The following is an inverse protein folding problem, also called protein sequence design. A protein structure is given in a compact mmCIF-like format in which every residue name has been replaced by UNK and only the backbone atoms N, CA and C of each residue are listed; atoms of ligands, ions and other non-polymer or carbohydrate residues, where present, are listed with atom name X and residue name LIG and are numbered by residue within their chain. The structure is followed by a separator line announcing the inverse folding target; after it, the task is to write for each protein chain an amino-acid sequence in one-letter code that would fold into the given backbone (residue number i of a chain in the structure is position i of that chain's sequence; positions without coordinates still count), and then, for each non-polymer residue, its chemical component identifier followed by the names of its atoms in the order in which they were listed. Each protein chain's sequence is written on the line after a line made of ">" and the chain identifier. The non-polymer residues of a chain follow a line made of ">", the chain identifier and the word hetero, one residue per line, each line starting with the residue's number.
data_IF_813036597533
#
_entry.id   IF_813036597533
#
_cell.length_a   1.000
_cell.length_b   1.000
_cell.length_c   1.000
_cell.angle_alpha   90.00
_cell.angle_beta   90.00
_cell.angle_gamma   90.00
#
_symmetry.space_group_name_H-M   'P 1'
#
loop_
_entity.id
_entity.type
_entity.pdbx_description
1 polymer ?
2 non-polymer ?
3 non-polymer ?
4 non-polymer ?
5 water ?
#
# COMPACT_ATOMS: atom_id res chain seq x y z
N UNK A 1 20.50 1.27 10.05
CA UNK A 1 19.07 1.54 10.28
C UNK A 1 18.35 2.18 9.07
N UNK A 2 17.28 1.52 8.64
CA UNK A 2 16.59 1.78 7.39
C UNK A 2 15.15 2.22 7.63
N UNK A 3 14.76 3.36 7.07
CA UNK A 3 13.38 3.83 7.16
C UNK A 3 13.19 5.03 8.09
N UNK A 4 14.30 5.69 8.43
CA UNK A 4 14.29 6.94 9.19
C UNK A 4 14.67 8.13 8.33
N UNK A 5 15.05 7.90 7.07
CA UNK A 5 15.44 9.03 6.24
C UNK A 5 14.35 10.10 6.11
N UNK A 6 14.80 11.34 5.95
CA UNK A 6 13.93 12.51 5.75
C UNK A 6 13.44 12.61 4.31
N UNK A 7 12.13 12.72 4.16
CA UNK A 7 11.49 12.76 2.85
C UNK A 7 10.70 14.05 2.82
N UNK A 8 11.00 14.92 1.85
CA UNK A 8 10.47 16.27 1.82
C UNK A 8 10.09 16.75 0.44
N UNK A 9 8.99 16.21 -0.10
CA UNK A 9 8.52 16.60 -1.43
C UNK A 9 8.15 18.07 -1.51
N UNK A 10 7.73 18.62 -0.38
CA UNK A 10 7.38 20.04 -0.24
C UNK A 10 8.55 20.98 -0.54
N UNK A 11 9.77 20.46 -0.51
CA UNK A 11 10.93 21.31 -0.82
C UNK A 11 11.32 21.32 -2.29
N UNK A 12 10.49 20.71 -3.13
CA UNK A 12 10.72 20.67 -4.55
C UNK A 12 9.47 21.10 -5.31
N UNK A 13 9.68 21.93 -6.32
CA UNK A 13 8.61 22.31 -7.23
C UNK A 13 7.93 21.06 -7.84
N UNK A 14 6.61 21.12 -7.96
CA UNK A 14 5.82 20.02 -8.51
C UNK A 14 6.26 19.58 -9.93
N UNK A 15 6.78 20.54 -10.71
CA UNK A 15 7.21 20.30 -12.09
C UNK A 15 8.50 19.51 -12.11
N UNK A 16 9.46 19.92 -11.28
CA UNK A 16 10.71 19.19 -11.17
C UNK A 16 10.46 17.74 -10.74
N UNK A 17 9.50 17.54 -9.85
CA UNK A 17 9.25 16.17 -9.42
C UNK A 17 8.62 15.41 -10.59
N UNK A 18 7.70 16.06 -11.30
CA UNK A 18 7.01 15.40 -12.39
C UNK A 18 8.02 14.98 -13.44
N UNK A 19 9.05 15.81 -13.65
CA UNK A 19 10.07 15.46 -14.64
C UNK A 19 10.92 14.31 -14.17
N UNK A 20 11.27 14.31 -12.88
CA UNK A 20 12.02 13.17 -12.36
C UNK A 20 11.22 11.90 -12.57
N UNK A 21 9.93 11.95 -12.31
CA UNK A 21 9.08 10.79 -12.48
C UNK A 21 9.07 10.35 -13.94
N UNK A 22 9.06 11.31 -14.85
CA UNK A 22 9.17 11.01 -16.28
C UNK A 22 10.47 10.27 -16.57
N UNK A 23 11.58 10.73 -16.00
CA UNK A 23 12.87 10.10 -16.19
C UNK A 23 12.88 8.67 -15.63
N UNK A 24 12.29 8.53 -14.45
CA UNK A 24 12.25 7.23 -13.80
C UNK A 24 11.40 6.26 -14.61
N UNK A 25 10.34 6.76 -15.21
CA UNK A 25 9.48 5.92 -15.97
C UNK A 25 10.24 5.24 -17.13
N UNK A 26 11.20 5.94 -17.71
CA UNK A 26 11.99 5.39 -18.81
C UNK A 26 12.88 4.25 -18.42
N UNK A 27 13.23 4.11 -17.13
CA UNK A 27 14.34 3.22 -16.77
C UNK A 27 14.13 2.32 -15.55
N UNK A 28 13.32 2.75 -14.59
CA UNK A 28 13.16 1.95 -13.38
C UNK A 28 12.45 0.66 -13.76
N UNK A 29 13.07 -0.47 -13.44
CA UNK A 29 12.47 -1.77 -13.67
C UNK A 29 12.80 -2.33 -15.04
N UNK A 30 13.63 -1.63 -15.80
CA UNK A 30 14.03 -2.14 -17.11
C UNK A 30 15.50 -2.57 -17.15
N UNK A 31 15.79 -3.45 -18.09
CA UNK A 31 17.13 -3.96 -18.26
C UNK A 31 18.06 -2.84 -18.66
N UNK A 32 19.35 -3.12 -18.52
CA UNK A 32 20.41 -2.17 -18.87
C UNK A 32 20.15 -0.83 -18.18
N UNK A 33 20.27 -0.83 -16.84
CA UNK A 33 20.05 0.35 -16.01
C UNK A 33 20.97 1.51 -16.38
N UNK A 34 20.36 2.66 -16.53
CA UNK A 34 21.05 3.93 -16.52
C UNK A 34 21.50 4.34 -15.08
N UNK A 35 22.32 5.38 -14.95
CA UNK A 35 22.72 5.85 -13.63
C UNK A 35 21.52 6.20 -12.70
N UNK A 36 20.40 6.70 -13.22
CA UNK A 36 19.22 7.00 -12.37
C UNK A 36 18.61 5.70 -11.82
N UNK A 37 18.48 4.70 -12.70
CA UNK A 37 17.95 3.41 -12.29
C UNK A 37 18.94 2.71 -11.35
N UNK A 38 20.24 2.90 -11.55
CA UNK A 38 21.23 2.35 -10.63
C UNK A 38 21.08 2.99 -9.25
N UNK A 39 21.06 4.32 -9.22
CA UNK A 39 20.80 5.06 -7.98
C UNK A 39 19.60 4.45 -7.23
N UNK A 40 18.50 4.18 -7.94
CA UNK A 40 17.26 3.78 -7.24
C UNK A 40 17.16 2.26 -7.04
N UNK A 41 18.25 1.56 -7.37
CA UNK A 41 18.38 0.13 -7.11
C UNK A 41 19.34 -0.10 -5.94
N UNK A 42 19.88 1.00 -5.40
CA UNK A 42 20.76 0.95 -4.24
C UNK A 42 22.24 1.03 -4.56
N UNK A 43 22.58 1.34 -5.81
CA UNK A 43 23.95 1.40 -6.26
C UNK A 43 24.40 2.84 -6.20
N UNK A 44 25.53 3.10 -5.54
CA UNK A 44 26.04 4.49 -5.55
C UNK A 44 26.49 4.87 -6.97
N UNK A 45 26.29 6.13 -7.30
CA UNK A 45 26.40 6.62 -8.66
C UNK A 45 27.20 7.92 -8.65
N UNK A 46 28.04 8.14 -9.67
CA UNK A 46 28.74 9.41 -9.88
C UNK A 46 27.74 10.49 -10.27
N UNK A 47 27.71 11.63 -9.53
CA UNK A 47 26.68 12.64 -9.82
C UNK A 47 26.72 13.29 -11.19
N UNK A 48 27.86 13.31 -11.89
CA UNK A 48 27.89 13.86 -13.23
C UNK A 48 27.11 12.97 -14.23
N UNK A 49 27.18 11.67 -14.00
CA UNK A 49 26.35 10.73 -14.74
C UNK A 49 24.85 10.97 -14.55
N UNK A 50 24.41 11.30 -13.34
CA UNK A 50 23.02 11.68 -13.13
C UNK A 50 22.68 12.95 -13.86
N UNK A 51 23.61 13.90 -13.84
CA UNK A 51 23.35 15.23 -14.38
C UNK A 51 22.91 15.11 -15.81
N UNK A 52 23.52 14.20 -16.56
CA UNK A 52 23.19 14.07 -17.98
C UNK A 52 21.84 13.42 -18.22
N UNK A 53 21.31 12.76 -17.20
CA UNK A 53 20.03 12.10 -17.33
C UNK A 53 18.85 12.92 -16.78
N UNK A 54 19.07 13.71 -15.71
CA UNK A 54 17.99 14.46 -15.08
C UNK A 54 18.22 16.00 -15.02
N UNK A 55 19.41 16.45 -15.43
CA UNK A 55 19.76 17.87 -15.35
C UNK A 55 20.34 18.23 -13.99
N UNK A 56 20.99 19.38 -13.92
CA UNK A 56 21.53 19.84 -12.64
C UNK A 56 20.38 20.19 -11.70
N UNK A 57 19.25 20.61 -12.28
CA UNK A 57 18.08 20.95 -11.50
C UNK A 57 17.46 19.68 -10.93
N UNK A 58 17.41 18.64 -11.76
CA UNK A 58 16.91 17.33 -11.35
C UNK A 58 17.78 16.79 -10.25
N UNK A 59 19.08 16.95 -10.43
CA UNK A 59 20.07 16.55 -9.44
C UNK A 59 19.83 17.26 -8.08
N UNK A 60 19.60 18.56 -8.12
CA UNK A 60 19.33 19.32 -6.92
C UNK A 60 17.92 18.95 -6.39
N UNK A 61 16.98 18.64 -7.28
CA UNK A 61 15.69 18.17 -6.80
C UNK A 61 15.86 16.85 -6.02
N UNK A 62 16.73 15.97 -6.51
CA UNK A 62 16.87 14.67 -5.86
C UNK A 62 17.36 14.89 -4.45
N UNK A 63 18.28 15.86 -4.28
CA UNK A 63 18.87 16.14 -2.97
C UNK A 63 17.87 16.79 -2.02
N UNK A 64 17.17 17.80 -2.54
CA UNK A 64 16.23 18.57 -1.73
C UNK A 64 15.06 17.74 -1.23
N UNK A 65 14.63 16.77 -2.03
CA UNK A 65 13.48 15.93 -1.64
C UNK A 65 13.86 14.84 -0.66
N UNK A 66 15.14 14.51 -0.61
CA UNK A 66 15.62 13.41 0.20
C UNK A 66 15.68 12.11 -0.59
N UNK A 67 15.37 12.15 -1.89
CA UNK A 67 15.51 10.95 -2.70
C UNK A 67 16.99 10.50 -2.88
N UNK A 68 17.91 11.46 -2.74
CA UNK A 68 19.35 11.20 -2.91
C UNK A 68 20.15 11.92 -1.83
N UNK A 69 21.29 11.33 -1.48
CA UNK A 69 22.20 11.85 -0.47
C UNK A 69 23.58 11.99 -1.10
N UNK A 70 24.27 13.09 -0.84
CA UNK A 70 25.59 13.35 -1.43
C UNK A 70 26.72 12.87 -0.52
N UNK A 71 27.35 11.76 -0.90
CA UNK A 71 28.48 11.19 -0.17
C UNK A 71 29.79 11.81 -0.72
N UNK A 72 29.75 13.09 -1.09
CA UNK A 72 30.92 13.78 -1.61
C UNK A 72 31.29 13.36 -3.03
N UNK A 73 31.83 12.14 -3.12
CA UNK A 73 32.25 11.56 -4.38
C UNK A 73 31.07 10.97 -5.18
N UNK A 74 30.08 10.44 -4.48
CA UNK A 74 28.94 9.80 -5.13
C UNK A 74 27.61 10.18 -4.50
N UNK A 75 26.54 9.89 -5.21
CA UNK A 75 25.18 9.96 -4.69
C UNK A 75 24.67 8.57 -4.32
N UNK A 76 23.78 8.53 -3.35
CA UNK A 76 23.13 7.29 -2.97
C UNK A 76 21.71 7.60 -2.57
N UNK A 77 20.82 6.62 -2.74
CA UNK A 77 19.42 6.80 -2.42
C UNK A 77 19.06 5.84 -1.32
N UNK A 78 18.35 6.33 -0.27
CA UNK A 78 17.79 5.45 0.77
C UNK A 78 16.54 4.74 0.30
N UNK A 79 16.08 5.06 -0.91
CA UNK A 79 14.82 4.51 -1.43
C UNK A 79 15.06 3.64 -2.62
N UNK A 80 14.08 2.78 -2.93
CA UNK A 80 14.17 1.92 -4.11
C UNK A 80 12.98 2.13 -5.03
N UNK A 81 13.21 2.00 -6.33
CA UNK A 81 12.24 2.36 -7.33
C UNK A 81 11.49 1.15 -7.86
N UNK A 82 10.21 1.35 -8.10
CA UNK A 82 9.38 0.31 -8.70
C UNK A 82 8.55 0.92 -9.80
N UNK A 83 8.19 0.10 -10.76
CA UNK A 83 7.23 0.53 -11.77
C UNK A 83 6.25 -0.60 -12.03
N UNK A 84 4.95 -0.30 -11.92
CA UNK A 84 3.91 -1.32 -11.98
C UNK A 84 2.56 -0.67 -12.14
N UNK A 85 1.74 -1.24 -13.01
CA UNK A 85 0.34 -0.87 -13.13
C UNK A 85 0.19 0.64 -13.41
N UNK A 86 1.11 1.13 -14.22
CA UNK A 86 1.03 2.48 -14.71
C UNK A 86 1.65 3.52 -13.81
N UNK A 87 2.31 3.11 -12.73
CA UNK A 87 2.88 4.12 -11.84
C UNK A 87 4.28 3.80 -11.42
N UNK A 88 5.03 4.85 -11.13
CA UNK A 88 6.35 4.75 -10.55
C UNK A 88 6.22 4.98 -9.08
N UNK A 89 6.87 4.13 -8.30
CA UNK A 89 6.75 4.18 -6.85
C UNK A 89 8.11 4.08 -6.24
N UNK A 90 8.38 4.95 -5.29
CA UNK A 90 9.53 4.74 -4.41
C UNK A 90 9.12 4.19 -3.06
N UNK A 91 9.90 3.25 -2.54
CA UNK A 91 9.70 2.85 -1.15
C UNK A 91 11.02 2.46 -0.51
N UNK A 92 10.96 2.06 0.77
CA UNK A 92 12.14 1.56 1.46
C UNK A 92 12.62 0.24 0.85
N UNK A 93 13.93 -0.03 0.95
CA UNK A 93 14.41 -1.30 0.46
C UNK A 93 13.96 -2.43 1.40
N UNK A 94 13.72 -3.62 0.83
CA UNK A 94 13.30 -4.79 1.56
C UNK A 94 14.44 -5.25 2.44
N UNK A 95 14.31 -5.08 3.75
CA UNK A 95 15.36 -5.48 4.68
C UNK A 95 14.74 -6.13 5.89
N UNK A 96 15.58 -6.70 6.73
CA UNK A 96 15.10 -7.54 7.83
C UNK A 96 14.68 -6.67 9.03
N UNK A 97 13.90 -7.26 9.92
CA UNK A 97 13.30 -6.55 11.05
C UNK A 97 14.36 -5.78 11.84
N UNK A 98 15.45 -6.47 12.17
CA UNK A 98 16.48 -5.95 13.07
C UNK A 98 17.07 -4.61 12.63
N UNK A 99 17.00 -4.26 11.34
CA UNK A 99 17.53 -2.97 10.90
C UNK A 99 16.47 -1.99 10.43
N UNK A 100 15.20 -2.27 10.73
CA UNK A 100 14.11 -1.35 10.40
C UNK A 100 13.88 -0.25 11.43
N UNK A 101 13.80 0.97 10.94
CA UNK A 101 13.36 2.07 11.75
C UNK A 101 11.87 1.89 12.08
N UNK A 102 11.39 2.65 13.07
CA UNK A 102 10.00 2.54 13.47
C UNK A 102 9.08 3.06 12.35
N UNK A 103 9.61 3.94 11.50
CA UNK A 103 8.83 4.50 10.40
C UNK A 103 9.17 3.86 9.06
N UNK A 104 9.76 2.68 9.13
CA UNK A 104 9.97 1.84 7.96
C UNK A 104 8.70 1.66 7.13
N UNK A 105 8.81 1.84 5.81
CA UNK A 105 7.63 1.75 4.96
C UNK A 105 7.58 0.46 4.15
N UNK A 106 6.42 -0.17 4.14
CA UNK A 106 6.19 -1.41 3.44
C UNK A 106 6.85 -1.30 2.08
N UNK A 107 7.83 -2.19 1.79
CA UNK A 107 8.67 -2.16 0.58
C UNK A 107 7.99 -2.79 -0.65
N UNK A 108 6.65 -2.80 -0.66
CA UNK A 108 5.81 -3.39 -1.69
C UNK A 108 5.91 -4.93 -1.69
N UNK A 109 5.83 -5.52 -0.50
CA UNK A 109 5.68 -6.97 -0.35
C UNK A 109 4.50 -7.53 -1.22
N UNK A 110 3.26 -7.08 -0.95
CA UNK A 110 2.08 -7.68 -1.54
C UNK A 110 1.35 -6.76 -2.54
N UNK A 111 1.86 -5.55 -2.77
CA UNK A 111 1.16 -4.55 -3.61
C UNK A 111 0.73 -5.07 -5.00
N UNK A 112 1.65 -5.64 -5.76
CA UNK A 112 1.34 -6.09 -7.13
C UNK A 112 0.26 -7.17 -7.16
N UNK A 113 0.32 -8.11 -6.22
CA UNK A 113 -0.72 -9.13 -6.09
C UNK A 113 -2.05 -8.48 -5.73
N UNK A 114 -2.02 -7.60 -4.74
CA UNK A 114 -3.23 -6.93 -4.27
C UNK A 114 -3.90 -6.09 -5.35
N UNK A 115 -3.11 -5.29 -6.08
CA UNK A 115 -3.69 -4.52 -7.16
C UNK A 115 -4.49 -5.41 -8.12
N UNK A 116 -4.00 -6.63 -8.36
CA UNK A 116 -4.64 -7.55 -9.31
C UNK A 116 -5.94 -8.18 -8.77
N UNK A 117 -6.07 -8.24 -7.45
CA UNK A 117 -7.31 -8.76 -6.83
C UNK A 117 -8.43 -7.71 -6.78
N UNK A 118 -8.04 -6.45 -6.82
CA UNK A 118 -8.97 -5.36 -6.67
C UNK A 118 -9.94 -5.31 -7.85
N UNK A 119 -11.21 -5.10 -7.53
CA UNK A 119 -12.23 -4.89 -8.56
C UNK A 119 -11.81 -3.78 -9.49
N UNK A 120 -11.99 -4.02 -10.78
CA UNK A 120 -11.43 -3.15 -11.79
C UNK A 120 -12.22 -1.87 -11.96
N UNK A 121 -13.42 -1.82 -11.41
CA UNK A 121 -14.28 -0.66 -11.55
C UNK A 121 -13.78 0.55 -10.78
N UNK A 122 -14.21 1.74 -11.21
CA UNK A 122 -13.85 3.01 -10.61
C UNK A 122 -15.10 3.66 -10.03
N UNK A 123 -15.01 4.94 -9.70
CA UNK A 123 -16.08 5.55 -8.92
C UNK A 123 -15.75 6.94 -8.46
N UNK A 124 -16.49 7.43 -7.48
CA UNK A 124 -16.42 8.84 -7.09
C UNK A 124 -15.26 9.15 -6.14
N UNK A 125 -15.22 8.44 -5.00
CA UNK A 125 -14.25 8.77 -3.96
C UNK A 125 -13.71 7.54 -3.21
N UNK A 126 -12.39 7.37 -3.24
CA UNK A 126 -11.77 6.20 -2.65
C UNK A 126 -10.88 6.59 -1.47
N UNK A 127 -10.83 5.67 -0.52
CA UNK A 127 -9.96 5.76 0.64
C UNK A 127 -8.98 4.57 0.68
N UNK A 128 -7.69 4.88 0.82
CA UNK A 128 -6.63 3.89 1.00
C UNK A 128 -6.19 3.94 2.44
N UNK A 129 -6.61 2.95 3.24
CA UNK A 129 -6.26 2.95 4.67
C UNK A 129 -4.87 2.35 4.92
N UNK A 130 -4.04 3.04 5.68
CA UNK A 130 -2.66 2.63 5.85
C UNK A 130 -1.98 2.63 4.51
N UNK A 131 -1.87 3.79 3.89
CA UNK A 131 -1.42 3.88 2.51
C UNK A 131 0.09 3.57 2.26
N UNK A 132 0.91 3.50 3.30
CA UNK A 132 2.33 3.21 3.14
C UNK A 132 3.00 4.10 2.09
N UNK A 133 3.59 3.48 1.07
CA UNK A 133 4.27 4.18 -0.01
C UNK A 133 3.28 4.99 -0.85
N UNK A 134 2.03 4.58 -0.76
CA UNK A 134 0.95 5.24 -1.48
C UNK A 134 0.54 4.48 -2.72
N UNK A 135 1.15 3.31 -2.92
CA UNK A 135 1.01 2.60 -4.18
C UNK A 135 -0.48 2.32 -4.52
N UNK A 136 -1.29 1.86 -3.56
CA UNK A 136 -2.67 1.53 -3.91
C UNK A 136 -3.45 2.79 -4.27
N UNK A 137 -3.23 3.87 -3.51
CA UNK A 137 -3.84 5.17 -3.82
C UNK A 137 -3.54 5.66 -5.25
N UNK A 138 -2.28 5.52 -5.67
CA UNK A 138 -1.83 6.01 -6.97
C UNK A 138 -2.54 5.25 -8.11
N UNK A 139 -2.75 3.96 -7.91
CA UNK A 139 -3.39 3.12 -8.91
C UNK A 139 -4.85 3.48 -8.93
N UNK A 140 -5.44 3.68 -7.75
CA UNK A 140 -6.84 4.03 -7.69
C UNK A 140 -7.14 5.39 -8.32
N UNK A 141 -6.13 6.28 -8.33
CA UNK A 141 -6.33 7.67 -8.79
C UNK A 141 -6.72 7.73 -10.28
N UNK A 142 -6.47 6.65 -10.99
CA UNK A 142 -6.71 6.63 -12.41
C UNK A 142 -8.19 6.45 -12.75
N UNK A 143 -8.99 5.98 -11.79
CA UNK A 143 -10.39 5.70 -12.07
C UNK A 143 -11.33 6.16 -10.94
N UNK A 144 -10.81 6.93 -10.00
CA UNK A 144 -11.64 7.63 -9.03
C UNK A 144 -11.52 9.13 -9.20
N UNK A 145 -12.62 9.86 -8.99
CA UNK A 145 -12.53 11.32 -9.08
C UNK A 145 -11.57 11.86 -8.03
N UNK A 146 -11.62 11.31 -6.82
CA UNK A 146 -10.56 11.64 -5.85
C UNK A 146 -10.21 10.46 -4.95
N UNK A 147 -8.98 10.52 -4.46
CA UNK A 147 -8.45 9.48 -3.60
C UNK A 147 -7.76 10.12 -2.40
N UNK A 148 -8.14 9.65 -1.21
CA UNK A 148 -7.46 9.99 0.04
C UNK A 148 -6.70 8.78 0.56
N UNK A 149 -5.41 8.97 0.85
CA UNK A 149 -4.64 7.95 1.53
C UNK A 149 -4.37 8.38 2.95
N UNK A 150 -4.44 7.44 3.90
CA UNK A 150 -4.13 7.76 5.30
C UNK A 150 -3.13 6.82 5.88
N UNK A 151 -2.22 7.36 6.68
CA UNK A 151 -1.34 6.53 7.48
C UNK A 151 -0.99 7.20 8.81
N UNK A 152 -0.63 6.41 9.82
CA UNK A 152 -0.21 6.93 11.12
C UNK A 152 1.30 7.20 11.10
N UNK A 153 1.97 6.65 10.10
CA UNK A 153 3.40 6.84 9.95
C UNK A 153 3.62 8.13 9.14
N UNK A 154 4.15 9.19 9.79
CA UNK A 154 4.28 10.46 9.09
C UNK A 154 5.20 10.35 7.89
N UNK A 155 6.13 9.39 7.96
CA UNK A 155 7.09 9.25 6.87
C UNK A 155 6.39 8.60 5.65
N UNK A 156 5.40 7.75 5.90
CA UNK A 156 4.63 7.14 4.80
C UNK A 156 3.80 8.21 4.11
N UNK A 157 3.25 9.11 4.90
CA UNK A 157 2.49 10.20 4.33
C UNK A 157 3.37 11.08 3.42
N UNK A 158 4.61 11.32 3.82
CA UNK A 158 5.48 12.21 3.04
C UNK A 158 5.87 11.54 1.72
N UNK A 159 6.18 10.25 1.83
CA UNK A 159 6.58 9.42 0.70
C UNK A 159 5.43 9.23 -0.28
N UNK A 160 4.23 8.99 0.26
CA UNK A 160 3.05 8.94 -0.56
C UNK A 160 2.88 10.24 -1.38
N UNK A 161 3.01 11.39 -0.72
CA UNK A 161 2.92 12.68 -1.39
C UNK A 161 3.96 12.83 -2.51
N UNK A 162 5.19 12.46 -2.20
CA UNK A 162 6.28 12.50 -3.17
C UNK A 162 5.97 11.57 -4.36
N UNK A 163 5.46 10.40 -4.07
CA UNK A 163 5.16 9.46 -5.14
C UNK A 163 4.03 9.96 -6.02
N UNK A 164 3.06 10.64 -5.44
CA UNK A 164 2.00 11.20 -6.25
C UNK A 164 2.59 12.31 -7.14
N UNK A 165 3.40 13.18 -6.57
CA UNK A 165 4.02 14.26 -7.38
C UNK A 165 4.90 13.71 -8.50
N UNK A 166 5.66 12.66 -8.22
CA UNK A 166 6.48 12.04 -9.25
C UNK A 166 5.63 11.55 -10.42
N UNK A 167 4.44 11.04 -10.14
CA UNK A 167 3.55 10.60 -11.22
C UNK A 167 2.66 11.72 -11.74
N UNK A 168 2.91 12.95 -11.30
CA UNK A 168 2.07 14.08 -11.68
C UNK A 168 0.58 13.89 -11.39
N UNK A 169 0.23 13.18 -10.32
CA UNK A 169 -1.18 12.93 -10.01
C UNK A 169 -1.77 14.02 -9.12
N UNK A 170 -2.90 14.55 -9.58
CA UNK A 170 -3.51 15.78 -9.02
C UNK A 170 -4.74 15.52 -8.16
N UNK A 171 -5.32 14.35 -8.29
CA UNK A 171 -6.59 14.04 -7.63
C UNK A 171 -6.42 13.15 -6.41
N UNK A 172 -5.19 13.02 -5.91
CA UNK A 172 -4.92 12.15 -4.79
C UNK A 172 -4.22 12.93 -3.67
N UNK A 173 -4.74 12.74 -2.46
CA UNK A 173 -4.41 13.47 -1.23
C UNK A 173 -3.95 12.48 -0.13
N UNK A 174 -3.12 12.95 0.81
CA UNK A 174 -2.60 12.08 1.88
C UNK A 174 -2.61 12.82 3.21
N UNK A 175 -3.06 12.13 4.26
CA UNK A 175 -3.17 12.74 5.59
C UNK A 175 -2.62 11.82 6.69
N UNK A 176 -1.92 12.40 7.64
CA UNK A 176 -1.41 11.63 8.77
C UNK A 176 -2.49 11.53 9.83
N UNK A 177 -2.69 10.35 10.39
CA UNK A 177 -3.60 10.20 11.49
C UNK A 177 -3.81 8.73 11.79
N UNK A 178 -4.72 8.48 12.71
CA UNK A 178 -4.94 7.16 13.26
C UNK A 178 -6.24 6.65 12.66
N UNK A 179 -6.14 5.63 11.82
CA UNK A 179 -7.30 5.02 11.20
C UNK A 179 -8.17 6.06 10.52
N UNK A 180 -9.48 6.09 10.81
CA UNK A 180 -10.39 6.94 10.04
C UNK A 180 -10.38 8.39 10.51
N UNK A 181 -9.62 8.71 11.55
CA UNK A 181 -9.75 10.03 12.16
C UNK A 181 -9.54 11.18 11.16
N UNK A 182 -8.46 11.11 10.33
CA UNK A 182 -8.29 12.20 9.35
C UNK A 182 -9.17 12.04 8.08
N UNK A 183 -10.06 11.04 8.02
CA UNK A 183 -10.85 10.81 6.79
C UNK A 183 -12.30 11.24 6.96
N UNK A 184 -12.57 12.48 6.59
CA UNK A 184 -13.90 13.07 6.72
C UNK A 184 -14.88 12.65 5.61
N UNK A 185 -16.09 12.28 6.04
CA UNK A 185 -17.13 11.94 5.10
C UNK A 185 -17.11 10.48 4.75
N UNK A 186 -17.95 10.12 3.77
CA UNK A 186 -18.01 8.77 3.28
C UNK A 186 -17.29 8.56 1.95
N UNK A 187 -17.06 7.29 1.65
CA UNK A 187 -16.29 6.86 0.50
C UNK A 187 -17.01 5.73 -0.20
N UNK A 188 -16.93 5.75 -1.52
CA UNK A 188 -17.52 4.68 -2.31
C UNK A 188 -16.58 3.50 -2.43
N UNK A 189 -15.32 3.68 -2.02
CA UNK A 189 -14.34 2.60 -2.12
C UNK A 189 -13.32 2.73 -1.01
N UNK A 190 -13.12 1.65 -0.29
CA UNK A 190 -12.12 1.62 0.77
C UNK A 190 -11.24 0.39 0.60
N UNK A 191 -9.94 0.62 0.50
CA UNK A 191 -9.00 -0.50 0.39
C UNK A 191 -8.08 -0.47 1.63
N UNK A 192 -7.78 -1.65 2.16
CA UNK A 192 -6.99 -1.75 3.38
C UNK A 192 -6.04 -2.94 3.30
N UNK A 193 -4.77 -2.69 3.01
CA UNK A 193 -3.77 -3.75 3.11
C UNK A 193 -3.31 -3.80 4.55
N UNK A 194 -4.02 -4.56 5.35
CA UNK A 194 -3.92 -4.40 6.80
C UNK A 194 -2.56 -4.83 7.35
N UNK A 195 -2.12 -4.22 8.45
CA UNK A 195 -0.86 -4.66 9.04
C UNK A 195 -1.07 -5.83 9.99
N UNK A 196 -1.51 -6.94 9.43
CA UNK A 196 -1.71 -8.15 10.18
C UNK A 196 -0.99 -9.33 9.52
N UNK A 197 -0.37 -10.14 10.35
CA UNK A 197 0.34 -11.29 9.84
C UNK A 197 0.37 -12.40 10.90
N UNK A 198 1.40 -12.44 11.75
CA UNK A 198 1.59 -13.57 12.64
C UNK A 198 1.43 -13.22 14.12
N UNK A 199 1.21 -11.94 14.38
CA UNK A 199 1.25 -11.38 15.72
C UNK A 199 0.00 -11.69 16.55
N UNK A 200 -0.99 -12.34 15.94
CA UNK A 200 -2.24 -12.61 16.62
C UNK A 200 -2.95 -11.35 17.12
N UNK A 201 -3.16 -11.29 18.44
CA UNK A 201 -3.77 -10.13 19.10
C UNK A 201 -2.81 -8.99 19.45
N UNK A 202 -1.51 -9.22 19.35
CA UNK A 202 -0.56 -8.33 19.98
C UNK A 202 0.04 -7.29 19.01
N UNK A 203 0.19 -6.05 19.47
CA UNK A 203 0.83 -5.02 18.68
C UNK A 203 2.33 -5.29 18.70
N UNK A 204 2.92 -5.46 17.52
CA UNK A 204 4.38 -5.58 17.44
C UNK A 204 4.89 -4.26 16.92
N UNK A 205 4.35 -3.85 15.77
CA UNK A 205 4.75 -2.60 15.17
C UNK A 205 3.75 -2.15 14.12
N UNK A 206 4.09 -1.11 13.36
CA UNK A 206 3.12 -0.54 12.43
C UNK A 206 2.79 -1.52 11.31
N UNK A 207 3.67 -2.50 11.08
CA UNK A 207 3.45 -3.48 10.02
C UNK A 207 2.92 -4.79 10.58
N UNK A 208 2.95 -4.94 11.90
CA UNK A 208 2.22 -6.05 12.55
C UNK A 208 1.56 -5.53 13.78
N UNK A 209 0.37 -4.97 13.61
CA UNK A 209 -0.30 -4.19 14.65
C UNK A 209 -1.32 -4.99 15.52
N UNK A 210 -1.61 -6.22 15.15
CA UNK A 210 -2.56 -7.03 15.89
C UNK A 210 -4.01 -6.89 15.46
N UNK A 211 -4.82 -7.87 15.85
CA UNK A 211 -6.21 -7.97 15.43
C UNK A 211 -7.02 -6.74 15.79
N UNK A 212 -6.72 -6.05 16.93
CA UNK A 212 -7.47 -4.84 17.28
C UNK A 212 -7.57 -3.79 16.14
N UNK A 213 -6.55 -3.69 15.30
CA UNK A 213 -6.63 -2.72 14.22
C UNK A 213 -7.72 -3.14 13.24
N UNK A 214 -7.94 -4.44 13.06
CA UNK A 214 -9.07 -4.87 12.23
C UNK A 214 -10.38 -4.57 12.94
N UNK A 215 -10.44 -4.81 14.24
CA UNK A 215 -11.68 -4.53 14.97
C UNK A 215 -12.08 -3.06 14.80
N UNK A 216 -11.15 -2.16 15.10
CA UNK A 216 -11.37 -0.73 14.90
C UNK A 216 -11.82 -0.44 13.47
N UNK A 217 -11.12 -1.02 12.50
CA UNK A 217 -11.43 -0.77 11.09
C UNK A 217 -12.85 -1.14 10.78
N UNK A 218 -13.22 -2.36 11.09
CA UNK A 218 -14.53 -2.89 10.70
C UNK A 218 -15.67 -2.31 11.54
N UNK A 219 -15.39 -1.88 12.77
CA UNK A 219 -16.46 -1.30 13.60
C UNK A 219 -16.84 0.03 13.03
N UNK A 220 -15.88 0.73 12.43
CA UNK A 220 -16.14 2.05 11.88
C UNK A 220 -16.48 2.06 10.40
N UNK A 221 -16.25 0.95 9.70
CA UNK A 221 -16.47 0.90 8.27
C UNK A 221 -17.89 1.34 7.87
N UNK A 222 -18.93 0.81 8.56
CA UNK A 222 -20.30 1.13 8.19
C UNK A 222 -20.57 2.63 8.12
N UNK A 223 -19.97 3.43 9.00
CA UNK A 223 -20.28 4.86 8.96
C UNK A 223 -19.38 5.62 7.98
N UNK A 224 -18.34 4.95 7.46
CA UNK A 224 -17.43 5.56 6.48
C UNK A 224 -17.77 5.17 5.05
N UNK A 225 -18.71 4.24 4.91
CA UNK A 225 -19.01 3.66 3.61
C UNK A 225 -20.29 4.19 2.99
N UNK A 226 -20.13 4.77 1.82
CA UNK A 226 -21.27 5.25 1.03
C UNK A 226 -22.15 4.06 0.72
N UNK A 227 -23.46 4.26 0.72
CA UNK A 227 -24.37 3.26 0.21
C UNK A 227 -23.90 2.70 -1.14
N UNK A 228 -23.79 1.38 -1.22
CA UNK A 228 -23.34 0.73 -2.45
C UNK A 228 -21.83 0.68 -2.62
N UNK A 229 -21.12 1.07 -1.58
CA UNK A 229 -19.67 1.16 -1.65
C UNK A 229 -19.06 -0.21 -1.57
N UNK A 230 -17.78 -0.26 -1.92
CA UNK A 230 -16.99 -1.47 -1.88
C UNK A 230 -15.82 -1.35 -0.91
N UNK A 231 -15.62 -2.40 -0.10
CA UNK A 231 -14.45 -2.48 0.79
C UNK A 231 -13.64 -3.73 0.42
N UNK A 232 -12.33 -3.54 0.28
CA UNK A 232 -11.38 -4.61 0.05
C UNK A 232 -10.27 -4.62 1.07
N UNK A 233 -10.02 -5.79 1.66
CA UNK A 233 -9.03 -5.93 2.72
C UNK A 233 -8.16 -7.18 2.57
N UNK A 234 -6.84 -6.96 2.59
CA UNK A 234 -5.85 -8.04 2.82
C UNK A 234 -5.66 -8.23 4.30
N UNK A 235 -5.79 -9.45 4.80
CA UNK A 235 -5.70 -9.68 6.24
C UNK A 235 -5.38 -11.10 6.60
N UNK A 236 -4.77 -11.23 7.77
CA UNK A 236 -4.56 -12.49 8.45
C UNK A 236 -5.65 -12.67 9.49
N UNK A 237 -6.16 -13.91 9.59
CA UNK A 237 -7.28 -14.22 10.46
C UNK A 237 -7.01 -15.42 11.34
N UNK A 238 -7.28 -15.26 12.63
CA UNK A 238 -7.11 -16.33 13.60
C UNK A 238 -8.46 -16.86 14.07
N UNK A 239 -8.71 -18.11 13.70
CA UNK A 239 -9.81 -18.88 14.27
C UNK A 239 -9.30 -19.57 15.50
N UNK A 240 -9.98 -19.38 16.61
CA UNK A 240 -9.61 -20.07 17.85
C UNK A 240 -10.69 -21.11 18.14
N UNK A 241 -10.36 -22.10 18.97
CA UNK A 241 -11.36 -23.13 19.29
C UNK A 241 -12.64 -22.49 19.82
N UNK A 242 -13.77 -22.76 19.17
CA UNK A 242 -15.05 -22.21 19.55
C UNK A 242 -15.13 -20.70 19.33
N UNK A 243 -14.22 -20.18 18.52
CA UNK A 243 -14.12 -18.72 18.37
C UNK A 243 -13.58 -18.36 16.97
N UNK A 244 -14.41 -18.54 15.94
CA UNK A 244 -14.00 -18.24 14.58
C UNK A 244 -13.91 -16.74 14.31
N UNK A 245 -12.95 -16.34 13.47
CA UNK A 245 -12.73 -14.93 13.15
C UNK A 245 -14.01 -14.34 12.61
N UNK A 246 -14.70 -15.11 11.79
CA UNK A 246 -15.83 -14.59 11.04
C UNK A 246 -17.01 -14.17 11.93
N UNK A 247 -17.14 -14.77 13.10
CA UNK A 247 -18.20 -14.37 14.03
C UNK A 247 -17.80 -13.07 14.70
N UNK A 248 -16.51 -12.89 14.94
CA UNK A 248 -16.05 -11.63 15.52
C UNK A 248 -16.26 -10.51 14.49
N UNK A 249 -15.93 -10.81 13.24
CA UNK A 249 -16.08 -9.87 12.14
C UNK A 249 -17.54 -9.40 11.98
N UNK A 250 -18.48 -10.35 12.04
CA UNK A 250 -19.89 -10.04 11.83
C UNK A 250 -20.40 -9.19 12.97
N UNK A 251 -19.87 -9.43 14.15
CA UNK A 251 -20.17 -8.61 15.31
C UNK A 251 -19.65 -7.18 15.09
N UNK A 252 -18.38 -7.07 14.71
CA UNK A 252 -17.81 -5.75 14.49
C UNK A 252 -18.59 -4.97 13.43
N UNK A 253 -18.92 -5.63 12.31
CA UNK A 253 -19.58 -4.96 11.20
C UNK A 253 -21.05 -4.67 11.44
N UNK A 254 -21.61 -5.19 12.52
CA UNK A 254 -23.05 -5.11 12.72
C UNK A 254 -23.70 -5.55 11.42
N UNK A 255 -23.41 -6.79 11.04
CA UNK A 255 -23.67 -7.26 9.69
C UNK A 255 -25.15 -7.18 9.29
N UNK A 256 -26.04 -7.74 10.10
CA UNK A 256 -27.46 -7.73 9.75
C UNK A 256 -28.05 -6.34 10.01
N UNK A 257 -27.67 -5.74 11.14
CA UNK A 257 -28.18 -4.43 11.52
C UNK A 257 -27.88 -3.37 10.44
N UNK A 258 -26.67 -3.40 9.89
CA UNK A 258 -26.28 -2.47 8.82
C UNK A 258 -26.57 -3.00 7.40
N UNK A 259 -26.99 -4.26 7.30
CA UNK A 259 -27.39 -4.84 6.03
C UNK A 259 -26.27 -4.89 5.02
N UNK A 260 -25.17 -5.53 5.39
CA UNK A 260 -24.00 -5.63 4.52
C UNK A 260 -23.76 -7.05 4.08
N UNK A 261 -23.14 -7.14 2.92
CA UNK A 261 -22.69 -8.41 2.37
C UNK A 261 -21.16 -8.46 2.39
N UNK A 262 -20.64 -9.49 3.05
CA UNK A 262 -19.21 -9.71 3.17
C UNK A 262 -18.89 -11.06 2.57
N UNK A 263 -17.85 -11.12 1.73
CA UNK A 263 -17.24 -12.37 1.27
C UNK A 263 -15.78 -12.49 1.69
N UNK A 264 -15.42 -13.64 2.22
CA UNK A 264 -14.04 -13.89 2.66
C UNK A 264 -13.41 -14.94 1.73
N UNK A 265 -12.35 -14.56 1.03
CA UNK A 265 -11.64 -15.49 0.15
C UNK A 265 -10.36 -16.00 0.81
N UNK A 266 -10.34 -17.26 1.26
CA UNK A 266 -9.15 -17.75 1.97
C UNK A 266 -8.12 -18.35 1.00
N UNK A 267 -6.88 -17.88 1.14
CA UNK A 267 -5.81 -18.33 0.24
C UNK A 267 -4.81 -19.29 0.86
N UNK A 268 -4.43 -19.00 2.10
CA UNK A 268 -3.46 -19.78 2.83
C UNK A 268 -4.00 -20.09 4.22
N UNK A 269 -3.50 -21.18 4.81
CA UNK A 269 -3.93 -21.57 6.13
C UNK A 269 -2.87 -22.44 6.76
N UNK A 270 -2.85 -22.46 8.09
CA UNK A 270 -2.12 -23.48 8.81
C UNK A 270 -2.78 -23.75 10.15
N UNK A 271 -2.57 -24.96 10.65
CA UNK A 271 -2.99 -25.36 11.98
C UNK A 271 -2.21 -24.57 12.99
N UNK A 272 -2.82 -24.27 14.12
CA UNK A 272 -2.11 -23.56 15.17
C UNK A 272 -2.06 -24.31 16.49
N UNK A 273 -1.14 -23.87 17.34
CA UNK A 273 -0.95 -24.42 18.69
C UNK A 273 -2.31 -24.74 19.34
N UNK A 274 -3.17 -23.73 19.42
CA UNK A 274 -4.48 -23.83 20.06
C UNK A 274 -5.31 -25.04 19.59
N UNK A 275 -4.98 -25.58 18.42
CA UNK A 275 -5.91 -26.46 17.73
C UNK A 275 -6.78 -25.56 16.87
N UNK A 276 -6.43 -24.29 16.82
CA UNK A 276 -7.10 -23.36 15.95
C UNK A 276 -6.47 -23.35 14.58
N UNK A 277 -6.67 -22.24 13.87
CA UNK A 277 -6.29 -22.12 12.47
C UNK A 277 -5.92 -20.66 12.17
N UNK A 278 -4.81 -20.47 11.49
CA UNK A 278 -4.41 -19.19 10.93
C UNK A 278 -4.77 -19.25 9.47
N UNK A 279 -5.24 -18.13 8.93
CA UNK A 279 -5.55 -18.02 7.51
C UNK A 279 -5.08 -16.67 7.02
N UNK A 280 -4.70 -16.61 5.74
CA UNK A 280 -4.55 -15.34 5.07
C UNK A 280 -5.54 -15.32 3.95
N UNK A 281 -6.19 -14.19 3.78
CA UNK A 281 -7.16 -14.04 2.75
C UNK A 281 -7.41 -12.60 2.38
N UNK A 282 -8.44 -12.48 1.55
CA UNK A 282 -8.88 -11.23 0.95
C UNK A 282 -10.37 -11.08 1.24
N UNK A 283 -10.72 -10.00 1.93
CA UNK A 283 -12.10 -9.75 2.34
C UNK A 283 -12.72 -8.64 1.52
N UNK A 284 -13.97 -8.86 1.11
CA UNK A 284 -14.66 -7.89 0.29
C UNK A 284 -16.04 -7.61 0.83
N UNK A 285 -16.35 -6.32 0.92
CA UNK A 285 -17.69 -5.85 1.22
C UNK A 285 -18.23 -5.22 -0.03
N UNK A 286 -19.40 -5.67 -0.45
CA UNK A 286 -19.91 -5.24 -1.74
C UNK A 286 -21.42 -5.38 -1.75
N UNK A 287 -22.10 -4.59 -2.59
CA UNK A 287 -23.56 -4.58 -2.53
C UNK A 287 -24.15 -5.93 -2.90
N UNK A 288 -25.14 -6.35 -2.13
CA UNK A 288 -25.90 -7.55 -2.42
C UNK A 288 -26.45 -8.20 -1.16
N UNK A 289 -27.00 -9.41 -1.32
CA UNK A 289 -27.71 -10.06 -0.23
C UNK A 289 -26.87 -10.07 1.04
N UNK A 290 -27.52 -9.59 2.09
CA UNK A 290 -26.95 -9.48 3.40
C UNK A 290 -26.44 -10.82 3.93
N UNK A 291 -25.26 -10.81 4.50
CA UNK A 291 -24.68 -12.04 5.02
C UNK A 291 -23.20 -12.16 4.79
N UNK A 292 -22.66 -13.27 5.25
CA UNK A 292 -21.23 -13.50 5.21
C UNK A 292 -21.02 -14.86 4.59
N UNK A 293 -20.15 -14.91 3.58
CA UNK A 293 -19.82 -16.14 2.91
C UNK A 293 -18.32 -16.35 2.93
N UNK A 294 -17.89 -17.60 3.08
CA UNK A 294 -16.48 -17.98 3.01
C UNK A 294 -16.28 -18.87 1.80
N UNK A 295 -15.34 -18.49 0.94
CA UNK A 295 -14.93 -19.29 -0.21
C UNK A 295 -13.43 -19.54 -0.17
N UNK A 296 -12.98 -20.65 -0.76
CA UNK A 296 -11.57 -20.91 -0.96
C UNK A 296 -11.10 -20.27 -2.25
N UNK A 297 -9.91 -19.65 -2.23
CA UNK A 297 -9.31 -19.09 -3.45
C UNK A 297 -7.83 -19.04 -3.25
N UNK A 298 -7.09 -20.03 -3.79
CA UNK A 298 -5.64 -20.09 -3.61
C UNK A 298 -4.95 -19.13 -4.57
N UNK A 299 -5.24 -17.84 -4.40
CA UNK A 299 -4.70 -16.86 -5.32
C UNK A 299 -3.18 -16.69 -5.13
N UNK A 300 -2.63 -16.96 -3.95
CA UNK A 300 -1.17 -16.87 -3.79
C UNK A 300 -0.50 -17.91 -4.69
N UNK A 301 -1.03 -19.13 -4.68
CA UNK A 301 -0.53 -20.20 -5.54
C UNK A 301 -0.63 -19.82 -6.99
N UNK A 302 -1.80 -19.34 -7.40
CA UNK A 302 -2.03 -19.01 -8.79
C UNK A 302 -1.15 -17.82 -9.21
N UNK A 303 -0.95 -16.84 -8.33
CA UNK A 303 -0.06 -15.73 -8.60
C UNK A 303 1.39 -16.20 -8.89
N UNK A 304 1.80 -17.28 -8.23
CA UNK A 304 3.15 -17.78 -8.38
C UNK A 304 3.30 -18.58 -9.68
N UNK A 305 2.28 -19.33 -10.07
CA UNK A 305 2.36 -20.09 -11.33
C UNK A 305 2.20 -19.11 -12.51
N UNK A 306 1.21 -18.23 -12.48
CA UNK A 306 1.07 -17.20 -13.49
C UNK A 306 0.52 -15.86 -12.96
N UNK A 307 1.42 -14.94 -12.55
CA UNK A 307 1.02 -13.63 -12.02
C UNK A 307 0.07 -12.92 -12.95
N UNK A 308 0.50 -12.89 -14.20
CA UNK A 308 -0.02 -11.98 -15.21
C UNK A 308 -1.48 -12.18 -15.54
N UNK A 309 -2.11 -13.16 -14.93
CA UNK A 309 -3.54 -13.28 -15.03
C UNK A 309 -4.06 -14.13 -13.90
N UNK A 310 -4.28 -13.53 -12.74
CA UNK A 310 -5.13 -14.20 -11.75
C UNK A 310 -6.45 -14.45 -12.50
N UNK A 311 -7.13 -13.40 -12.98
CA UNK A 311 -6.80 -12.00 -12.76
C UNK A 311 -7.78 -11.51 -11.69
N UNK A 312 -8.78 -10.77 -12.13
CA UNK A 312 -9.90 -10.35 -11.30
C UNK A 312 -11.20 -10.71 -12.04
N UNK A 313 -11.89 -11.79 -11.66
CA UNK A 313 -11.55 -12.70 -10.57
C UNK A 313 -12.55 -12.60 -9.42
N UNK A 314 -12.73 -11.40 -8.89
CA UNK A 314 -13.73 -11.13 -7.85
C UNK A 314 -15.01 -10.68 -8.56
N UNK A 315 -14.84 -10.03 -9.71
CA UNK A 315 -15.94 -9.57 -10.57
C UNK A 315 -16.97 -10.66 -10.75
N UNK A 316 -16.49 -11.90 -10.88
CA UNK A 316 -17.32 -13.08 -10.82
C UNK A 316 -18.19 -13.04 -9.56
X LIG B 1 -11.65 5.46 13.86
X LIG C 1 10.03 12.28 7.12
X LIG D 1 4.10 18.26 -0.99
X LIG E 1 -1.42 15.75 7.33
X LIG F 1 -1.49 15.63 0.06
X LIG G 1 -30.68 -8.86 1.94
X LIG H 1 19.99 0.17 2.73
X LIG I 1 21.51 6.53 1.37
X LIG J 1 -3.43 -0.92 16.66
X LIG K 1 3.80 -0.11 -15.60
X LIG L 1 -1.51 -23.12 2.53
X LIG M 1 13.06 3.83 15.61
X LIG N 1 -20.91 -15.41 10.61
X LIG O 1 -0.87 0.19 1.36
X LIG O 1 0.57 -0.02 1.48
X LIG O 1 1.07 -0.35 2.90
X LIG O 1 0.27 -1.33 3.74
X LIG O 1 1.25 -1.96 5.11
X LIG O 1 0.92 -1.20 0.60
X LIG O 1 2.10 -1.45 0.29
X LIG O 1 -0.01 -1.92 0.23
X LIG O 1 0.12 -1.40 6.40
X LIG O 1 0.08 0.11 6.64
X LIG O 1 -0.82 0.40 7.71
X LIG O 1 1.43 0.67 7.05
X LIG O 1 1.79 1.72 6.19
X LIG O 1 1.19 1.17 8.47
X LIG O 1 1.99 2.27 8.79
X LIG O 1 -0.30 1.46 8.45
X LIG O 1 -0.88 1.57 9.81
X LIG O 1 -0.61 0.86 10.96
X LIG O 1 -1.39 1.33 11.96
X LIG O 1 -2.14 2.33 11.46
X LIG O 1 -3.12 3.16 12.01
X LIG O 1 -3.50 3.10 13.28
X LIG O 1 -3.73 4.07 11.19
X LIG O 1 -3.40 4.17 9.87
X LIG O 1 -2.44 3.35 9.32
X LIG O 1 -1.83 2.47 10.12
X LIG O 1 -3.91 4.90 9.23
X LIG O 1 -1.20 0.71 1.97
X LIG O 1 -1.18 0.14 0.56
X LIG O 1 1.05 0.76 1.15
X LIG O 1 1.15 0.59 3.45
X LIG O 1 2.09 -0.74 2.81
X LIG O 1 -0.07 -2.16 3.11
X LIG O 1 -0.62 -0.84 4.12
X LIG O 1 0.39 -1.88 7.34
X LIG O 1 -0.88 -1.73 6.15
X LIG O 1 -0.25 0.61 5.73
X LIG O 1 2.18 -0.13 7.05
X LIG O 1 1.80 2.57 6.69
X LIG O 1 1.38 0.35 9.16
X LIG O 1 1.42 3.04 8.97
X LIG O 1 -0.46 2.40 7.92
X LIG O 1 0.12 0.05 11.04
X LIG O 1 -3.07 2.42 13.90
X LIG O 1 -4.22 3.72 13.62
X LIG P 1 1.28 -6.36 4.89
X LIG P 1 0.86 -7.58 5.72
X LIG P 1 1.62 -6.81 3.47
X LIG P 1 2.45 -5.63 5.59
X LIG P 1 0.14 -5.45 4.83
X LIG P 1 1.99 -8.33 6.09
X LIG P 1 2.40 -5.88 2.77
X LIG P 1 2.05 -5.10 6.81
X LIG P 1 0.18 -8.20 5.14
X LIG P 1 0.34 -7.25 6.61
X LIG P 1 0.70 -6.99 2.92
X LIG P 1 2.15 -7.76 3.51
X LIG P 1 2.80 -4.83 4.95
X LIG P 1 3.26 -6.33 5.75
X LIG P 1 -0.68 -5.84 4.39
X LIG P 1 -0.06 -4.99 5.71
X LIG P 1 0.43 -4.72 4.21
X LIG P 1 1.71 -9.11 6.62
X LIG P 1 2.58 -6.22 1.87
X LIG P 1 2.80 -4.65 7.24
#
# INVERSE_FOLDING_TARGET
>A
IVGGSTIQPERVDAAALRQLGDAMRKVVGSADPTPLADLLSGTPVDPDELTREVGADGRQALLDSGMAVDDGTTFSSPLRGHQLHGVVVLSDPDVEEEVQHRWYVDPLWEADLLIRLMLRRGGARALDMGCGSGVLSLVLADRYESVLGVDVNPRAVALSRLNAALNGLTNVTFREGDMFEPAEGRFSRIVFNSPTNEEGNEFVDLLEAGEPILETFFRNVPRKLESGGIVEVNLAMNDYPGDPFRERLADWLGLTENGLRVQIFTSQRRATESGGEWKRGWLVVAPGPVGLTEVEWPYHDRYEEDPDALLDGTDRLLRG
>B hetero
1 IOD I
>C hetero
1 IOD I
>D hetero
1 IOD I
>E hetero
1 IOD I
>F hetero
1 IOD I
>G hetero
1 IOD I
>H hetero
1 IOD I
>I hetero
1 IOD I
>J hetero
1 IOD I
>K hetero
1 IOD I
>L hetero
1 IOD I
>M hetero
1 IOD I
>N hetero
1 IOD I
>O hetero
1 SAH N CA CB CG SD C O OXT C5' C4' O4' C3' O3' C2' O2' C1' N9 C8 N7 C5 C6 N6 N1 C2 N3 C4 H2 HN1 HN2 HA HB1 HB2 HG1 HG2 H5'1 H5'2 H4' H3' HO3' H2' HO2' H1' H8 HN61 HN62
>P hetero
1 TRS C C1 C2 C3 N O1 O2 O3 H11 H12 H21 H22 H31 H32 HN1 HN2 HN3 HO1 HO2 HO3
#
